data_IF_950338423026
#
_entry.id   IF_950338423026
#
_cell.length_a   1.000
_cell.length_b   1.000
_cell.length_c   1.000
_cell.angle_alpha   90.00
_cell.angle_beta   90.00
_cell.angle_gamma   90.00
#
_symmetry.space_group_name_H-M   'P 1'
#
loop_
_entity.id
_entity.type
_entity.pdbx_description
1 polymer ?
#
# COMPACT_ATOMS: atom_id res chain seq x y z
N UNK A 1 3.07 0.77 14.26
CA UNK A 1 4.38 1.33 13.79
C UNK A 1 4.23 1.65 12.40
N UNK A 2 3.61 1.26 11.33
CA UNK A 2 3.96 2.28 9.86
C UNK A 2 3.05 3.72 9.81
N UNK A 3 2.34 3.91 10.57
CA UNK A 3 1.61 4.89 11.14
C UNK A 3 2.08 6.41 12.11
N UNK A 4 3.33 5.61 13.06
CA UNK A 4 4.14 6.24 14.09
C UNK A 4 5.41 6.46 13.07
N UNK A 5 6.04 6.07 12.43
CA UNK A 5 6.84 5.96 11.04
C UNK A 5 6.48 7.03 10.12
N UNK A 6 5.05 7.13 9.86
CA UNK A 6 4.72 8.27 8.56
C UNK A 6 4.42 9.51 9.10
N UNK A 7 3.83 9.32 10.35
CA UNK A 7 3.32 10.36 10.71
C UNK A 7 4.48 11.40 11.69
N UNK A 8 5.10 10.69 12.21
CA UNK A 8 6.95 11.11 12.53
C UNK A 8 7.70 11.61 11.49
N UNK A 9 7.46 11.33 10.33
CA UNK A 9 8.40 11.39 9.02
C UNK A 9 7.79 11.15 8.02
N UNK A 10 7.57 13.31 7.35
CA UNK A 10 6.82 12.97 5.85
C UNK A 10 7.79 12.94 4.74
N UNK A 11 9.29 12.52 5.16
CA UNK A 11 10.64 13.06 4.10
C UNK A 11 11.54 12.36 4.46
N UNK A 12 12.24 12.26 3.58
CA UNK A 12 13.73 11.64 3.70
C UNK A 12 14.31 12.79 4.60
N UNK A 13 14.08 14.62 4.53
CA UNK A 13 14.90 15.02 5.16
C UNK A 13 14.89 15.61 6.72
N UNK A 14 12.96 15.59 6.87
CA UNK A 14 12.51 15.40 8.16
C UNK A 14 13.53 14.41 8.80
N UNK A 15 13.41 13.23 8.22
CA UNK A 15 14.39 11.67 8.94
C UNK A 15 15.69 11.66 9.18
N UNK A 16 16.48 12.94 7.97
CA UNK A 16 17.94 13.24 8.40
C UNK A 16 17.85 13.81 9.47
N UNK A 17 17.27 14.76 9.68
CA UNK A 17 17.03 15.77 11.33
C UNK A 17 17.55 14.94 12.04
N UNK A 18 16.82 13.65 12.03
CA UNK A 18 16.86 13.12 13.31
C UNK A 18 18.17 11.64 13.49
N UNK A 19 18.24 11.61 12.64
CA UNK A 19 19.95 10.39 12.43
C UNK A 19 21.11 10.77 11.74
N UNK A 20 20.88 12.07 10.84
CA UNK A 20 21.50 12.40 10.16
C UNK A 20 21.83 12.38 8.77
N UNK A 21 22.74 13.03 7.53
CA UNK A 21 22.17 12.81 6.55
C UNK A 21 22.75 11.74 5.60
N UNK A 22 23.67 10.92 5.97
CA UNK A 22 24.63 9.69 6.17
C UNK A 22 23.32 8.52 5.88
N UNK A 23 22.62 8.30 7.27
CA UNK A 23 21.58 7.78 7.07
C UNK A 23 20.56 8.00 6.86
N UNK A 24 19.94 9.55 6.31
CA UNK A 24 18.76 9.63 5.72
C UNK A 24 18.59 8.73 4.43
N UNK A 25 19.68 8.28 3.29
CA UNK A 25 19.44 7.40 2.47
C UNK A 25 18.53 6.13 2.69
N UNK A 26 18.00 5.76 4.15
CA UNK A 26 17.67 4.61 4.21
C UNK A 26 16.22 4.83 4.37
N UNK A 27 15.83 6.37 4.31
CA UNK A 27 14.21 6.14 5.12
C UNK A 27 13.20 5.63 4.00
N UNK A 28 13.45 5.48 2.54
CA UNK A 28 12.87 5.28 0.90
C UNK A 28 12.43 3.43 1.36
N UNK A 29 13.78 2.76 1.62
CA UNK A 29 13.84 1.62 2.05
C UNK A 29 13.02 0.83 3.17
N UNK A 30 13.16 1.82 4.58
CA UNK A 30 13.04 1.68 5.66
C UNK A 30 11.22 1.53 5.39
N UNK A 31 10.51 3.08 5.03
CA UNK A 31 9.16 2.84 4.63
C UNK A 31 8.41 1.50 4.02
N UNK A 32 8.88 1.16 2.73
CA UNK A 32 9.03 0.30 1.85
C UNK A 32 8.75 -1.39 2.58
N UNK A 33 9.88 -1.85 3.56
CA UNK A 33 10.24 -2.72 4.38
C UNK A 33 8.94 -3.07 4.80
N UNK A 34 8.70 -1.76 5.70
CA UNK A 34 7.53 -1.73 7.27
C UNK A 34 6.07 -2.39 5.78
N UNK A 35 5.95 -1.95 4.82
CA UNK A 35 4.61 -2.25 3.94
C UNK A 35 4.76 -3.96 3.37
N UNK A 36 6.16 -3.94 2.71
CA UNK A 36 6.80 -5.64 2.49
C UNK A 36 6.58 -6.83 3.83
N UNK A 37 6.68 -6.43 5.19
CA UNK A 37 6.61 -6.94 6.31
C UNK A 37 4.90 -6.92 6.20
N UNK A 38 4.31 -5.93 6.32
CA UNK A 38 2.68 -5.99 6.12
C UNK A 38 2.06 -7.56 4.72
N UNK A 39 2.77 -6.89 3.88
CA UNK A 39 1.87 -7.72 3.62
C UNK A 39 2.44 -9.50 3.10
N UNK A 40 3.51 -9.46 3.40
CA UNK A 40 3.89 -10.66 4.47
C UNK A 40 3.49 -11.19 5.19
N UNK A 41 2.91 -10.80 6.48
CA UNK A 41 1.72 -11.10 7.53
C UNK A 41 0.42 -11.43 6.96
N UNK A 42 -0.14 -10.69 5.91
CA UNK A 42 -1.50 -11.14 5.17
C UNK A 42 -1.42 -12.02 4.20
N UNK A 43 -0.37 -11.98 3.54
CA UNK A 43 -0.30 -13.33 2.37
C UNK A 43 -0.63 -14.25 2.43
N UNK A 44 -2.14 -14.83 1.84
CA UNK A 44 -1.99 -16.46 2.48
C UNK A 44 -3.00 -16.55 3.51
N UNK A 45 -3.18 -15.76 4.38
CA UNK A 45 -4.13 -15.92 5.93
C UNK A 45 -5.23 -14.96 5.50
N UNK A 46 -5.99 -15.72 5.18
CA UNK A 46 -7.70 -14.75 4.94
C UNK A 46 -8.12 -14.45 6.02
N UNK A 47 -7.90 -14.81 7.21
CA UNK A 47 -7.82 -13.83 8.64
C UNK A 47 -7.15 -12.67 8.61
N UNK A 48 -5.97 -12.12 8.42
CA UNK A 48 -5.41 -11.46 8.57
C UNK A 48 -5.96 -10.63 7.34
N UNK A 49 -6.41 -10.82 6.31
CA UNK A 49 -6.83 -10.16 5.21
C UNK A 49 -8.11 -9.49 5.54
N UNK A 50 -9.45 -10.31 6.17
CA UNK A 50 -10.52 -10.04 6.61
C UNK A 50 -10.54 -8.99 7.46
N UNK A 51 -9.37 -8.77 8.24
CA UNK A 51 -9.14 -7.81 8.82
C UNK A 51 -8.97 -6.28 7.67
N UNK A 52 -8.39 -6.14 6.93
CA UNK A 52 -8.10 -5.26 6.32
C UNK A 52 -9.52 -5.15 5.37
N UNK A 53 -10.41 -6.39 5.23
CA UNK A 53 -11.85 -5.96 4.61
C UNK A 53 -12.84 -4.99 5.63
N UNK A 54 -12.09 -3.61 6.45
CA UNK A 54 -12.84 -2.74 6.76
C UNK A 54 -12.89 -1.37 6.36
N UNK A 55 -14.03 -0.62 5.86
CA UNK A 55 -13.51 0.22 5.08
C UNK A 55 -13.04 1.39 5.35
N UNK A 56 -12.56 1.42 6.69
CA UNK A 56 -11.63 2.41 6.77
C UNK A 56 -10.04 1.74 6.85
N UNK A 57 -9.51 0.65 7.17
CA UNK A 57 -8.29 0.07 6.51
C UNK A 57 -8.11 0.09 5.34
N UNK A 58 -9.27 -0.44 4.23
CA UNK A 58 -8.98 -0.28 2.38
C UNK A 58 -8.83 0.88 2.49
N UNK A 59 -9.31 2.03 2.85
CA UNK A 59 -9.35 3.69 2.47
C UNK A 59 -7.91 4.09 3.09
N UNK A 60 -7.44 3.26 4.12
CA UNK A 60 -6.32 3.90 4.61
C UNK A 60 -5.02 3.69 3.23
N UNK A 61 -5.38 2.24 3.31
CA UNK A 61 -4.08 1.75 2.01
C UNK A 61 -4.18 2.17 0.64
N UNK A 62 -5.40 2.82 -0.08
CA UNK A 62 -5.47 3.77 -0.78
C UNK A 62 -4.89 4.74 -0.81
N UNK A 63 -5.15 5.50 0.39
CA UNK A 63 -4.77 6.70 0.67
C UNK A 63 -3.06 7.06 0.90
N UNK A 64 -2.44 5.69 1.51
CA UNK A 64 -1.09 5.58 1.05
C UNK A 64 -0.71 5.78 -0.30
N UNK A 65 -0.69 4.59 -1.26
CA UNK A 65 -0.44 4.10 -2.46
C UNK A 65 -0.55 5.64 -2.99
N UNK A 66 -1.85 6.83 -2.98
CA UNK A 66 -1.76 8.42 -3.35
C UNK A 66 -0.73 9.26 -2.91
N UNK A 67 -0.86 9.37 -1.53
CA UNK A 67 -0.05 10.33 -1.03
C UNK A 67 1.53 9.42 -0.86
N UNK A 68 1.90 8.68 -0.92
CA UNK A 68 3.55 7.83 -0.62
C UNK A 68 3.70 7.43 -1.53
N UNK A 69 4.67 7.86 -2.96
CA UNK A 69 5.33 7.07 -4.06
C UNK A 69 6.16 6.75 -3.42
N UNK A 70 6.45 7.38 -2.85
CA UNK A 70 8.09 7.02 -1.94
C UNK A 70 7.96 5.43 -1.83
N UNK A 71 6.55 5.09 -1.29
CA UNK A 71 6.66 3.71 -0.49
C UNK A 71 5.47 2.89 -1.44
N UNK A 72 5.47 3.15 -2.35
CA UNK A 72 4.56 2.90 -3.29
C UNK A 72 4.59 1.56 -3.74
N UNK A 73 5.96 0.82 -4.04
CA UNK A 73 6.40 -0.62 -4.19
C UNK A 73 5.67 -1.23 -2.64
N UNK A 74 5.89 -1.27 -1.33
CA UNK A 74 5.42 -1.69 -0.49
C UNK A 74 4.03 -1.55 -0.50
N UNK A 75 3.41 -0.06 -0.28
CA UNK A 75 2.28 -0.53 -0.48
C UNK A 75 1.24 -1.34 -1.60
N UNK A 76 1.54 -1.38 -2.71
CA UNK A 76 1.23 -1.80 -3.54
C UNK A 76 1.00 -3.70 -3.43
N UNK A 77 2.32 -4.07 -2.80
CA UNK A 77 2.45 -5.39 -2.66
C UNK A 77 1.13 -5.46 -1.04
N UNK A 78 1.26 -4.58 -0.66
CA UNK A 78 -0.07 -4.87 0.60
C UNK A 78 -1.28 -5.17 0.35
N UNK A 79 -1.65 -4.30 -0.74
CA UNK A 79 -3.02 -4.25 -1.26
C UNK A 79 -2.92 -5.24 -2.52
N UNK A 80 -2.11 -5.41 -2.89
CA UNK A 80 -2.68 -6.60 -3.92
C UNK A 80 -2.73 -7.94 -3.46
N UNK A 81 -2.35 -8.28 -1.85
CA UNK A 81 -2.68 -9.22 -0.89
C UNK A 81 -3.90 -9.26 -0.62
N UNK A 82 -4.20 -8.48 0.07
CA UNK A 82 -5.82 -7.68 0.68
C UNK A 82 -6.63 -8.40 -0.79
N UNK A 83 -6.59 -7.54 -2.14
CA UNK A 83 -7.64 -7.75 -3.16
C UNK A 83 -6.99 -9.24 -3.60
N UNK A 84 -6.80 -10.26 -3.34
CA UNK A 84 -6.39 -11.59 -4.37
C UNK A 84 -6.91 -12.23 -3.39
N UNK A 85 -6.33 -12.20 -2.01
CA UNK A 85 -6.96 -13.02 -0.82
C UNK A 85 -8.16 -13.06 -0.02
N UNK A 86 -8.60 -11.78 0.03
CA UNK A 86 -10.33 -11.53 0.54
C UNK A 86 -11.00 -11.34 -0.80
N UNK A 87 -12.02 -11.67 -0.66
CA UNK A 87 -13.26 -11.36 -1.82
C UNK A 87 -14.14 -10.35 -1.10
N UNK A 88 -13.79 -10.39 0.53
CA UNK A 88 -15.01 -9.22 1.22
C UNK A 88 -14.11 -8.15 1.40
N UNK A 89 -12.72 -7.67 0.85
CA UNK A 89 -12.38 -6.49 0.17
C UNK A 89 -12.57 -6.05 -1.30
N UNK A 90 -12.49 -7.21 -1.62
CA UNK A 90 -13.20 -6.59 -3.28
C UNK A 90 -14.58 -6.20 -3.39
N UNK A 91 -15.65 -6.72 -2.39
CA UNK A 91 -17.29 -6.00 -2.47
C UNK A 91 -17.37 -4.49 -1.46
N UNK A 92 -15.83 -4.24 -1.24
CA UNK A 92 -16.10 -2.97 -0.45
C UNK A 92 -15.03 -1.72 -1.22
N UNK A 93 -14.91 -2.68 -2.82
CA UNK A 93 -13.89 -1.02 -3.69
C UNK A 93 -15.11 -0.30 -4.44
N UNK A 94 -14.71 1.17 -4.35
CA UNK A 94 -15.31 1.73 -4.86
C UNK A 94 -14.67 2.59 -5.89
N UNK A 95 -15.56 3.93 -7.03
CA UNK A 95 -15.37 4.32 -8.20
C UNK A 95 -13.69 4.54 -8.09
N UNK A 96 -14.18 5.78 -6.31
CA UNK A 96 -12.41 6.28 -6.03
C UNK A 96 -11.57 5.18 -6.35
N UNK A 97 -11.63 4.25 -5.73
CA UNK A 97 -10.59 3.10 -5.24
C UNK A 97 -9.86 2.61 -7.33
N UNK A 98 -10.88 2.46 -7.88
CA UNK A 98 -10.40 2.21 -9.34
C UNK A 98 -9.76 3.17 -10.11
N UNK A 99 -10.17 4.80 -9.80
CA UNK A 99 -9.69 5.52 -10.22
C UNK A 99 -8.47 5.76 -9.84
N UNK A 100 -7.70 5.47 -8.63
CA UNK A 100 -6.51 5.44 -8.07
C UNK A 100 -5.62 4.25 -8.73
N UNK A 101 -6.00 2.70 -9.01
CA UNK A 101 -5.65 2.17 -9.65
C UNK A 101 -5.15 2.32 -10.95
N UNK A 102 -6.29 2.95 -11.56
CA UNK A 102 -6.05 3.53 -13.22
C UNK A 102 -4.47 4.93 -12.98
N UNK A 103 -4.68 5.44 -12.24
CA UNK A 103 -3.99 6.86 -12.35
C UNK A 103 -2.69 6.11 -11.86
N UNK A 104 -2.39 4.98 -11.40
CA UNK A 104 -1.39 4.10 -10.96
C UNK A 104 -0.68 3.78 -11.87
N UNK A 105 -1.88 3.64 -12.71
CA UNK A 105 -1.04 2.88 -14.48
C UNK A 105 -0.04 4.23 -14.96
N UNK A 106 -1.12 5.25 -15.68
CA UNK A 106 -1.14 5.86 -16.31
C UNK A 106 0.34 7.17 -15.85
N UNK A 107 0.58 7.05 -14.52
CA UNK A 107 2.18 7.23 -13.61
C UNK A 107 3.34 6.18 -13.69
N UNK A 108 2.95 5.08 -13.36
CA UNK A 108 4.14 4.58 -13.17
C UNK A 108 4.46 3.40 -14.45
N UNK A 109 3.93 3.39 -15.05
CA UNK A 109 3.19 2.07 -16.41
C UNK A 109 2.75 1.00 -15.94
N UNK A 110 2.84 0.05 -17.02
CA UNK A 110 2.17 -1.34 -16.96
C UNK A 110 2.63 -2.33 -15.49
N UNK A 111 2.16 -2.05 -14.35
CA UNK A 111 2.40 -3.04 -13.15
C UNK A 111 1.55 -3.90 -13.30
N UNK A 112 2.02 -5.39 -12.91
CA UNK A 112 1.00 -6.40 -13.46
C UNK A 112 0.21 -6.82 -12.18
N UNK A 113 0.75 -6.55 -10.75
CA UNK A 113 -0.01 -6.35 -9.72
C UNK A 113 -1.63 -5.75 -10.05
N UNK A 114 -1.31 -4.61 -10.00
CA UNK A 114 -2.30 -3.24 -10.60
C UNK A 114 -3.42 -3.82 -11.34
N UNK A 115 -2.52 -4.73 -12.29
CA UNK A 115 -3.23 -5.15 -13.36
C UNK A 115 -4.23 -6.34 -13.03
N UNK A 116 -3.62 -7.09 -12.24
CA UNK A 116 -4.35 -8.22 -11.60
C UNK A 116 -5.33 -7.71 -10.35
N UNK A 117 -5.41 -6.84 -9.87
CA UNK A 117 -6.22 -6.25 -8.81
C UNK A 117 -7.53 -6.22 -9.76
N UNK A 118 -7.57 -5.18 -10.80
CA UNK A 118 -8.11 -4.60 -11.93
C UNK A 118 -9.26 -5.89 -12.07
N UNK A 119 -8.49 -6.76 -12.73
CA UNK A 119 -9.08 -8.10 -13.40
C UNK A 119 -9.78 -8.89 -12.25
N UNK A 120 -9.13 -9.02 -10.80
CA UNK A 120 -10.19 -9.23 -9.68
C UNK A 120 -11.45 -8.90 -9.71
N UNK A 121 -11.18 -7.47 -9.21
CA UNK A 121 -12.19 -6.35 -9.29
C UNK A 121 -13.90 -6.53 -10.24
N UNK A 122 -13.01 -7.17 -11.50
CA UNK A 122 -13.45 -7.42 -12.95
C UNK A 122 -14.88 -8.48 -13.02
N UNK A 123 -13.95 -9.44 -11.69
CA UNK A 123 -14.53 -11.21 -11.86
C UNK A 123 -15.89 -11.02 -10.60
N UNK A 124 -16.17 -9.71 -10.18
CA UNK A 124 -17.52 -10.28 -9.00
C UNK A 124 -18.62 -9.25 -9.66
#
# INVERSE_FOLDING_TARGET
MIDNFTNAFRSSREFAQLVGEEQAGQFDRLGNYLYKLLAALIRGNRENCAQFAAPARLDWLFNRLELQQTFAEGVLDALHCVLTDSDEALNLIQDRHIRTLIGLLEKQGRDPRVCHALLNICSI
#
